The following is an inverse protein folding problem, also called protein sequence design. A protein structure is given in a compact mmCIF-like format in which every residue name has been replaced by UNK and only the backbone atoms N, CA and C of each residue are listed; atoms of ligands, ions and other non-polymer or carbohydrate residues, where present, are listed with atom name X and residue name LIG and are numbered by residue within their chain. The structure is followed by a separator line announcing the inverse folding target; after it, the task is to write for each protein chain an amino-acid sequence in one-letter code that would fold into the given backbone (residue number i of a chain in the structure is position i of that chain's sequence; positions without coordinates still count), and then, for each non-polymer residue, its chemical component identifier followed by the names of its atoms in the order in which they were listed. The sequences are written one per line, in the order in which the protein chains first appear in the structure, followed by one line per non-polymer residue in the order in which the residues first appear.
data_IF_972728886477
#
_entry.id   IF_972728886477
#
_cell.length_a   1.000
_cell.length_b   1.000
_cell.length_c   1.000
_cell.angle_alpha   90.00
_cell.angle_beta   90.00
_cell.angle_gamma   90.00
#
_symmetry.space_group_name_H-M   'P 1'
#
loop_
_entity.id
_entity.type
_entity.pdbx_description
1 polymer ?
#
# COMPACT_ATOMS: atom_id res chain seq x y z
N UNK A 1 14.35 5.53 7.04
CA UNK A 1 12.81 6.25 7.90
C UNK A 1 13.24 6.01 9.29
N UNK A 2 12.84 7.24 10.13
CA UNK A 2 12.74 7.10 11.87
C UNK A 2 11.26 7.15 12.24
N UNK A 3 11.01 6.33 13.44
CA UNK A 3 9.74 6.33 13.99
C UNK A 3 9.48 7.91 13.94
N UNK A 4 9.80 8.79 14.15
CA UNK A 4 8.62 10.22 14.34
C UNK A 4 8.77 10.87 12.90
N UNK A 5 9.78 10.47 12.10
CA UNK A 5 9.49 11.04 10.76
C UNK A 5 8.43 10.09 9.93
N UNK A 6 8.14 8.98 10.44
CA UNK A 6 7.45 8.09 9.47
C UNK A 6 5.49 8.43 10.22
N UNK A 7 5.82 8.97 11.52
CA UNK A 7 4.47 9.54 12.07
C UNK A 7 3.77 11.02 11.54
N UNK A 8 5.21 11.53 11.49
CA UNK A 8 4.81 12.58 10.68
C UNK A 8 4.23 12.65 9.35
N UNK A 9 4.61 11.94 8.86
CA UNK A 9 4.19 11.68 7.16
C UNK A 9 2.92 10.63 7.41
N UNK A 10 3.03 10.20 8.08
CA UNK A 10 1.18 9.66 7.97
C UNK A 10 0.52 10.31 8.80
N UNK A 11 0.63 11.37 9.39
CA UNK A 11 -0.51 12.44 9.51
C UNK A 11 -0.60 13.41 8.66
N UNK A 12 0.48 13.78 7.80
CA UNK A 12 0.04 14.76 6.27
C UNK A 12 -0.16 13.80 5.48
N UNK A 13 0.24 12.73 5.45
CA UNK A 13 -1.05 11.70 4.51
C UNK A 13 -2.28 11.13 4.80
N UNK A 14 -2.71 11.18 6.13
CA UNK A 14 -3.44 10.92 6.64
C UNK A 14 -4.96 11.85 5.88
N UNK A 15 -4.40 13.34 5.91
CA UNK A 15 -5.19 14.56 5.42
C UNK A 15 -5.32 14.21 3.94
N UNK A 16 -4.73 13.89 3.10
CA UNK A 16 -4.86 13.33 1.98
C UNK A 16 -5.61 12.30 1.66
N UNK A 17 -5.61 10.89 2.46
CA UNK A 17 -6.44 9.62 2.59
C UNK A 17 -8.08 9.69 2.94
N UNK A 18 -8.19 11.35 3.80
CA UNK A 18 -9.63 11.04 3.92
C UNK A 18 -9.93 11.98 2.79
N UNK A 19 -9.42 12.69 2.08
CA UNK A 19 -10.07 13.22 0.66
C UNK A 19 -9.74 11.87 -0.11
N UNK A 20 -9.45 11.53 -0.24
CA UNK A 20 -9.83 10.28 -0.89
C UNK A 20 -10.72 9.35 -0.67
N UNK A 21 -10.83 8.96 0.40
CA UNK A 21 -12.34 8.62 1.08
C UNK A 21 -13.55 9.26 0.77
N UNK A 22 -14.08 10.05 0.15
CA UNK A 22 -14.83 11.16 -0.25
C UNK A 22 -15.46 10.91 -1.91
N UNK A 23 -14.73 10.12 -1.95
CA UNK A 23 -14.94 9.83 -3.41
C UNK A 23 -14.80 8.31 -3.47
N UNK A 24 -15.28 7.57 -4.44
CA UNK A 24 -15.39 6.01 -5.30
C UNK A 24 -13.51 6.15 -5.74
N UNK A 25 -12.89 5.09 -5.24
CA UNK A 25 -11.70 4.98 -6.20
C UNK A 25 -11.40 3.19 -6.25
N UNK A 26 -10.76 3.45 -7.45
CA UNK A 26 -10.41 1.99 -7.77
C UNK A 26 -9.47 1.39 -7.37
N UNK A 27 -9.36 -0.16 -7.30
CA UNK A 27 -8.50 -0.64 -7.09
C UNK A 27 -6.97 -1.05 -7.06
N UNK A 28 -7.03 -0.10 -8.57
CA UNK A 28 -6.06 0.41 -8.40
C UNK A 28 -5.25 1.67 -8.12
N UNK A 29 -6.26 2.44 -8.02
CA UNK A 29 -6.25 3.52 -7.09
C UNK A 29 -6.12 3.24 -5.58
N UNK A 30 -6.69 2.57 -5.03
CA UNK A 30 -5.92 1.89 -3.92
C UNK A 30 -4.70 1.59 -3.80
N UNK A 31 -3.59 1.08 -4.56
CA UNK A 31 -2.78 0.12 -4.70
C UNK A 31 -2.15 1.55 -4.74
N UNK A 32 -2.30 2.03 -5.77
CA UNK A 32 -1.15 3.53 -6.28
C UNK A 32 -1.35 4.37 -5.04
N UNK A 33 -2.37 5.11 -4.46
CA UNK A 33 -2.53 6.77 -4.01
C UNK A 33 -2.15 5.72 -2.38
N UNK A 34 -2.57 5.02 -2.03
CA UNK A 34 -2.72 4.21 -0.57
C UNK A 34 -1.29 3.47 -0.26
N UNK A 35 -1.47 2.62 -0.79
CA UNK A 35 -1.19 1.74 -0.12
C UNK A 35 0.68 1.57 -0.52
N UNK A 36 1.43 2.12 -1.87
CA UNK A 36 2.56 2.54 -1.98
C UNK A 36 3.29 3.62 -1.22
N UNK A 37 2.22 4.80 -1.20
CA UNK A 37 2.65 5.31 0.21
C UNK A 37 2.69 4.78 1.21
N UNK A 38 1.97 4.17 2.11
CA UNK A 38 1.79 3.70 3.27
C UNK A 38 3.07 2.85 3.20
N UNK A 39 3.60 2.10 1.86
CA UNK A 39 4.41 0.89 2.44
C UNK A 39 5.86 1.91 2.53
N UNK A 40 5.82 2.52 1.01
CA UNK A 40 7.23 3.14 1.00
C UNK A 40 7.41 4.36 1.56
N UNK A 41 6.85 5.47 1.38
CA UNK A 41 7.09 7.15 2.25
C UNK A 41 6.70 6.97 3.41
N UNK A 42 5.99 5.97 4.55
CA UNK A 42 5.37 6.42 5.77
C UNK A 42 6.19 5.11 6.41
N UNK A 43 6.25 3.47 5.96
CA UNK A 43 6.38 2.73 6.72
C UNK A 43 8.12 2.43 6.69
N UNK A 44 8.64 2.77 5.46
CA UNK A 44 10.18 2.92 4.87
C UNK A 44 10.52 1.61 4.10
N UNK A 45 9.30 0.80 3.73
CA UNK A 45 9.63 -0.55 2.97
C UNK A 45 10.67 0.00 1.69
N UNK A 46 11.40 -0.57 0.84
CA UNK A 46 12.19 -0.56 -0.27
C UNK A 46 11.54 -1.06 -1.22
N UNK A 47 11.66 -0.33 -2.48
CA UNK A 47 11.09 -0.94 -3.78
C UNK A 47 11.87 -2.49 -3.89
N UNK A 48 13.09 -2.52 -3.51
CA UNK A 48 13.72 -4.23 -3.35
C UNK A 48 12.52 -5.50 -2.60
N UNK A 49 12.02 -4.34 -1.30
CA UNK A 49 11.21 -5.49 -0.50
C UNK A 49 9.57 -5.65 -1.38
N UNK A 50 9.41 -5.46 -2.48
CA UNK A 50 8.37 -5.46 -3.01
C UNK A 50 7.77 -5.60 -4.42
N UNK A 51 7.36 -6.36 -4.90
CA UNK A 51 6.84 -7.35 -5.73
C UNK A 51 4.75 -6.84 -6.12
N UNK A 52 5.02 -5.95 -7.27
CA UNK A 52 3.17 -5.87 -7.41
C UNK A 52 2.86 -6.42 -8.37
N UNK A 53 1.55 -6.51 -8.55
CA UNK A 53 0.80 -7.30 -9.61
C UNK A 53 1.18 -8.53 -10.03
N UNK A 54 1.52 -9.64 -9.35
CA UNK A 54 1.99 -10.96 -9.94
C UNK A 54 1.31 -11.24 -10.15
N UNK A 55 1.52 -13.11 -10.55
CA UNK A 55 0.54 -14.27 -11.03
C UNK A 55 1.50 -15.39 -10.64
N UNK A 56 0.61 -16.04 -9.85
CA UNK A 56 0.83 -17.63 -9.81
C UNK A 56 0.55 -18.15 -10.18
N UNK A 57 1.02 -19.49 -11.85
CA UNK A 57 0.01 -20.12 -12.38
C UNK A 57 -0.83 -21.02 -12.04
N UNK A 58 -0.49 -21.54 -10.59
CA UNK A 58 -1.79 -22.76 -9.96
C UNK A 58 -2.58 -21.43 -8.61
N UNK A 59 -2.11 -20.61 -8.15
CA UNK A 59 -2.98 -19.71 -7.69
C UNK A 59 -4.03 -18.63 -7.89
N UNK A 60 -3.47 -17.85 -8.44
CA UNK A 60 -4.05 -16.35 -9.53
C UNK A 60 -3.33 -15.60 -9.54
N UNK A 61 -3.48 -14.00 -8.74
CA UNK A 61 -2.98 -12.97 -9.23
C UNK A 61 -2.72 -12.30 -7.60
N UNK A 62 -2.18 -11.32 -7.50
CA UNK A 62 -1.92 -10.93 -6.24
C UNK A 62 -1.32 -9.16 -6.67
N UNK A 63 -2.04 -8.43 -5.69
CA UNK A 63 -1.48 -6.86 -5.73
C UNK A 63 -0.68 -6.60 -5.12
N UNK A 64 -0.26 -7.39 -4.45
CA UNK A 64 1.37 -6.96 -3.48
C UNK A 64 1.95 -8.77 -2.90
N UNK A 65 3.15 -8.65 -3.02
CA UNK A 65 3.75 -9.49 -2.28
C UNK A 65 4.90 -8.82 -1.50
N UNK A 66 5.33 -8.54 -0.07
CA UNK A 66 6.00 -7.92 0.70
C UNK A 66 7.19 -8.89 1.37
N UNK A 67 8.30 -8.91 1.17
CA UNK A 67 9.41 -9.41 1.64
C UNK A 67 10.43 -8.82 2.49
N UNK A 68 10.41 -8.72 3.81
CA UNK A 68 11.86 -9.26 4.58
C UNK A 68 12.78 -9.86 5.04
N UNK A 69 13.73 -10.71 4.44
CA UNK A 69 14.48 -12.01 3.72
C UNK A 69 13.92 -12.89 5.02
N UNK A 70 13.64 -12.62 6.47
CA UNK A 70 12.69 -13.31 7.42
C UNK A 70 11.42 -13.79 7.26
N UNK A 71 10.50 -13.08 6.69
CA UNK A 71 9.07 -13.19 6.08
C UNK A 71 8.58 -12.08 5.32
N UNK A 72 7.50 -12.93 4.88
CA UNK A 72 6.54 -12.39 3.49
C UNK A 72 5.00 -12.44 3.88
N UNK A 73 4.54 -11.35 3.36
CA UNK A 73 3.23 -11.31 3.44
C UNK A 73 2.41 -10.93 2.34
N UNK A 74 1.48 -11.05 1.61
CA UNK A 74 0.57 -10.99 0.80
C UNK A 74 -0.57 -9.46 1.24
N UNK A 75 -0.61 -8.64 0.08
CA UNK A 75 -1.71 -7.89 0.42
C UNK A 75 -2.62 -7.42 -0.88
N UNK A 76 -3.70 -7.51 -0.29
CA UNK A 76 -4.66 -7.08 -1.44
C UNK A 76 -5.64 -5.82 -1.72
N UNK A 77 -5.20 -5.41 -2.66
CA UNK A 77 -5.89 -3.48 -2.51
C UNK A 77 -7.46 -4.17 -2.86
N UNK A 78 -8.43 -2.78 -2.09
CA UNK A 78 -10.02 -3.18 -2.88
C UNK A 78 -9.93 -1.46 -3.01
N UNK A 79 -10.91 -1.67 -3.76
CA UNK A 79 -12.23 -0.37 -4.14
C UNK A 79 -12.51 0.17 -2.84
N UNK A 80 -12.52 1.46 -2.38
CA UNK A 80 -13.08 2.74 -1.42
C UNK A 80 -14.48 2.81 -2.13
N UNK A 81 -15.66 1.97 -1.59
CA UNK A 81 -16.67 2.10 -2.09
C UNK A 81 -17.41 3.21 -0.72
N UNK A 82 -18.43 4.23 -1.35
CA UNK A 82 -18.85 5.35 -0.20
C UNK A 82 -20.26 4.45 0.17
N UNK A 83 -20.31 4.25 1.70
CA UNK A 83 -21.37 3.67 2.35
C UNK A 83 -22.58 5.35 2.55
#
# INVERSE_FOLDING_TARGET
MNIDASLDEFKRFKKKFEELSKQPISESDTRCKILDKLFIDILGWEESNITREGHLEQVGFYDYVISSGIFAFVVEAKKLLLN
#
